data_IF_948161826282
#
_entry.id   IF_948161826282
#
_cell.length_a   1.000
_cell.length_b   1.000
_cell.length_c   1.000
_cell.angle_alpha   90.00
_cell.angle_beta   90.00
_cell.angle_gamma   90.00
#
_symmetry.space_group_name_H-M   'P 1'
#
loop_
_entity.id
_entity.type
_entity.pdbx_description
1 polymer ?
#
# COMPACT_ATOMS: atom_id res chain seq x y z
N UNK A 1 -5.08 10.46 8.22
CA UNK A 1 -4.59 10.73 9.40
C UNK A 1 -3.35 10.68 10.34
N UNK A 2 -2.49 9.52 9.81
CA UNK A 2 -0.89 10.36 10.25
C UNK A 2 -0.16 10.74 9.73
N UNK A 3 -0.24 11.36 8.67
CA UNK A 3 0.33 12.46 8.08
C UNK A 3 0.33 13.64 8.70
N UNK A 4 -1.37 14.09 8.90
CA UNK A 4 -1.44 14.79 9.85
C UNK A 4 -1.21 15.47 11.08
N UNK A 5 -1.25 13.90 11.82
CA UNK A 5 -0.54 13.46 13.04
C UNK A 5 1.04 13.59 13.30
N UNK A 6 1.25 13.46 12.17
CA UNK A 6 3.01 13.53 11.77
C UNK A 6 3.36 15.58 11.81
N UNK A 7 2.45 15.76 10.97
CA UNK A 7 2.71 17.29 10.39
C UNK A 7 2.44 17.85 11.97
N UNK A 8 1.42 18.20 12.24
CA UNK A 8 1.36 18.83 14.10
C UNK A 8 1.68 18.00 15.28
N UNK A 9 2.89 17.27 15.06
CA UNK A 9 3.78 16.70 15.71
C UNK A 9 4.34 17.66 17.20
N UNK A 10 4.70 18.52 16.50
CA UNK A 10 5.09 19.94 17.79
C UNK A 10 3.75 20.15 18.69
N UNK A 11 3.13 20.27 17.95
CA UNK A 11 1.84 21.08 18.55
C UNK A 11 1.26 20.09 19.48
N UNK A 12 1.00 18.49 19.14
CA UNK A 12 0.42 17.25 19.25
C UNK A 12 1.44 16.91 20.99
N UNK A 13 2.62 17.10 20.99
CA UNK A 13 3.40 16.91 22.11
C UNK A 13 3.75 17.89 23.05
N UNK A 14 3.28 19.37 22.45
CA UNK A 14 3.17 20.64 23.59
C UNK A 14 2.30 20.61 24.12
N UNK A 15 0.75 19.98 23.75
CA UNK A 15 -0.44 19.65 23.91
C UNK A 15 -0.75 18.57 25.00
N UNK A 16 0.41 17.69 25.06
CA UNK A 16 0.52 16.45 25.69
C UNK A 16 1.52 16.13 27.18
N UNK A 17 2.14 17.45 26.72
CA UNK A 17 3.75 17.91 28.02
C UNK A 17 3.09 17.90 29.79
N UNK A 18 3.42 16.99 30.28
CA UNK A 18 3.54 17.13 31.81
C UNK A 18 3.00 18.50 32.58
N UNK A 19 4.16 19.57 32.07
CA UNK A 19 4.32 21.04 32.67
C UNK A 19 3.02 21.91 32.23
N UNK A 20 2.27 21.75 30.86
CA UNK A 20 0.84 22.34 30.23
C UNK A 20 -0.04 21.59 30.85
N UNK A 21 0.09 20.61 31.17
CA UNK A 21 -1.39 19.83 31.40
C UNK A 21 -2.02 19.32 32.84
N UNK A 22 -2.69 20.39 33.38
CA UNK A 22 -3.01 20.16 34.74
C UNK A 22 -4.44 19.48 34.06
N UNK A 23 -5.22 19.06 32.84
CA UNK A 23 -6.43 18.31 32.44
C UNK A 23 -6.13 16.64 31.76
N UNK A 24 -5.26 15.71 31.96
CA UNK A 24 -5.27 14.67 31.93
C UNK A 24 -4.93 14.13 30.26
N UNK A 25 -4.44 15.04 29.80
CA UNK A 25 -3.98 14.55 28.59
C UNK A 25 -2.72 13.79 28.58
N UNK A 26 -1.51 13.96 29.72
CA UNK A 26 -0.27 13.54 30.00
C UNK A 26 0.04 11.86 29.43
N UNK A 27 -1.09 11.05 29.92
CA UNK A 27 -1.18 9.83 29.46
C UNK A 27 -1.12 9.69 28.03
N UNK A 28 -1.31 10.03 27.30
CA UNK A 28 -1.62 9.89 25.25
C UNK A 28 -0.45 10.66 24.86
N UNK A 29 0.40 10.77 25.59
CA UNK A 29 1.97 11.37 25.60
C UNK A 29 2.54 10.34 24.73
N UNK A 30 3.03 10.72 23.68
CA UNK A 30 3.67 9.57 22.14
C UNK A 30 4.90 9.36 22.98
N UNK A 31 5.70 8.11 23.09
CA UNK A 31 7.24 8.27 22.81
C UNK A 31 7.86 8.32 21.81
N UNK A 32 9.26 8.75 21.90
CA UNK A 32 9.74 8.64 20.90
C UNK A 32 9.98 7.39 19.38
N UNK A 33 9.79 6.42 20.31
CA UNK A 33 9.54 5.04 19.59
C UNK A 33 8.36 4.81 18.93
N UNK A 34 7.23 5.21 19.52
CA UNK A 34 5.98 5.32 18.79
C UNK A 34 6.13 6.02 17.66
N UNK A 35 6.55 7.41 18.17
CA UNK A 35 6.84 8.54 16.72
C UNK A 35 7.71 7.73 15.43
N UNK A 36 8.72 7.24 15.73
CA UNK A 36 9.15 6.34 14.73
C UNK A 36 8.36 5.07 14.29
N UNK A 37 7.30 4.35 14.94
CA UNK A 37 6.69 3.64 14.34
C UNK A 37 5.50 3.94 13.69
N UNK A 38 5.13 5.35 13.73
CA UNK A 38 3.90 6.10 12.87
C UNK A 38 4.84 6.18 11.91
N UNK A 39 5.58 7.25 11.78
CA UNK A 39 6.94 7.82 10.55
C UNK A 39 7.13 6.56 9.64
N UNK A 40 7.43 5.21 9.94
CA UNK A 40 7.95 4.11 9.23
C UNK A 40 6.42 3.69 8.58
N UNK A 41 5.03 3.48 9.23
CA UNK A 41 4.02 3.03 9.16
C UNK A 41 3.37 4.22 8.06
N UNK A 42 3.61 5.18 8.00
CA UNK A 42 3.80 6.63 6.97
C UNK A 42 4.08 6.15 6.01
N UNK A 43 4.89 6.25 6.13
CA UNK A 43 6.33 5.84 4.46
C UNK A 43 6.11 4.61 4.07
N UNK A 44 5.56 3.43 4.81
CA UNK A 44 5.42 2.52 4.06
C UNK A 44 3.79 2.26 3.10
N UNK A 45 3.04 2.93 4.27
CA UNK A 45 1.69 3.31 3.64
C UNK A 45 1.15 4.67 2.69
N UNK A 46 2.79 5.42 1.78
CA UNK A 46 2.43 6.35 1.32
C UNK A 46 2.51 5.30 -0.01
N UNK A 47 2.71 4.38 -0.75
CA UNK A 47 2.69 3.61 -1.74
C UNK A 47 0.94 3.77 -1.69
N UNK A 48 0.18 3.09 -1.19
CA UNK A 48 -1.24 3.05 -1.15
C UNK A 48 -1.50 4.39 -1.81
N UNK A 49 -1.56 5.70 -0.93
CA UNK A 49 -1.52 7.14 -1.75
C UNK A 49 -1.26 7.00 -3.27
N UNK A 50 -0.45 6.67 -3.67
CA UNK A 50 -0.40 6.66 -5.30
C UNK A 50 -1.40 6.19 -6.04
N UNK A 51 -2.20 4.98 -5.21
CA UNK A 51 -3.22 4.51 -5.66
C UNK A 51 -5.01 5.05 -5.65
N UNK A 52 -4.74 6.36 -4.61
CA UNK A 52 -5.91 7.24 -4.69
C UNK A 52 -5.51 8.34 -5.62
N UNK A 53 -4.24 8.37 -6.15
CA UNK A 53 -3.71 9.35 -6.72
C UNK A 53 -3.70 9.14 -8.10
N UNK A 54 -4.24 8.16 -8.79
CA UNK A 54 -4.16 8.02 -10.16
C UNK A 54 -5.57 8.89 -10.67
N UNK A 55 -6.27 9.77 -10.19
CA UNK A 55 -6.39 10.92 -10.60
C UNK A 55 -8.20 10.54 -11.44
N UNK A 56 -8.08 9.63 -11.18
CA UNK A 56 -9.97 8.94 -11.96
C UNK A 56 -10.81 9.24 -10.48
N UNK A 57 -11.80 9.88 -10.68
CA UNK A 57 -13.13 10.41 -9.74
C UNK A 57 -13.85 8.38 -9.90
N UNK A 58 -13.58 7.61 -10.67
CA UNK A 58 -13.63 6.19 -10.45
C UNK A 58 -12.63 5.36 -11.05
N UNK A 59 -11.65 4.59 -10.34
CA UNK A 59 -10.57 3.22 -11.08
C UNK A 59 -11.57 2.39 -11.84
N UNK A 60 -11.22 2.06 -12.48
CA UNK A 60 -11.45 1.15 -13.48
C UNK A 60 -11.07 -0.27 -13.22
N UNK A 61 -11.32 -1.51 -13.72
CA UNK A 61 -10.81 -2.90 -14.09
C UNK A 61 -9.45 -3.24 -14.13
N UNK A 62 -9.40 -2.16 -15.19
CA UNK A 62 -7.80 -2.50 -15.70
C UNK A 62 -6.95 -1.82 -14.40
N UNK A 63 -7.12 -1.01 -13.57
CA UNK A 63 -6.43 -0.42 -12.37
C UNK A 63 -5.84 -1.18 -11.15
N UNK A 64 -6.93 -2.50 -11.04
CA UNK A 64 -6.85 -3.36 -9.89
C UNK A 64 -5.46 -4.25 -10.20
N UNK A 65 -4.86 -4.49 -10.93
CA UNK A 65 -3.90 -5.42 -10.85
C UNK A 65 -2.66 -4.49 -11.07
N UNK A 66 -2.48 -3.41 -11.43
CA UNK A 66 -1.05 -2.65 -11.36
C UNK A 66 -1.08 -1.72 -10.21
N UNK A 67 -2.36 -1.64 -9.55
CA UNK A 67 -2.27 -1.34 -8.09
C UNK A 67 -2.01 -2.36 -7.00
N UNK A 68 -2.07 -3.45 -7.13
CA UNK A 68 -2.04 -4.30 -6.41
C UNK A 68 -0.38 -4.90 -6.85
N UNK A 69 0.15 -4.54 -7.85
CA UNK A 69 1.64 -4.75 -8.27
C UNK A 69 2.76 -4.03 -7.51
N UNK A 70 2.00 -2.69 -7.34
CA UNK A 70 2.70 -1.50 -6.80
C UNK A 70 2.55 -2.12 -4.90
N UNK A 71 1.24 -2.20 -4.69
CA UNK A 71 1.84 -2.74 -3.05
C UNK A 71 2.86 -3.95 -3.09
N UNK A 72 2.37 -4.88 -3.67
CA UNK A 72 3.12 -5.99 -2.81
C UNK A 72 4.74 -5.39 -3.60
N UNK A 73 4.86 -5.41 -4.24
CA UNK A 73 6.75 -4.78 -4.50
C UNK A 73 7.29 -3.96 -3.29
N UNK A 74 5.81 -2.74 -2.90
CA UNK A 74 6.13 -1.80 -1.81
C UNK A 74 7.02 -2.89 -0.60
N UNK A 75 6.04 -3.62 -0.09
CA UNK A 75 6.16 -4.50 0.56
C UNK A 75 7.30 -5.27 0.80
N UNK A 76 7.19 -5.89 -0.67
CA UNK A 76 8.29 -6.60 -0.32
C UNK A 76 9.70 -6.29 -0.26
N UNK A 77 10.21 -4.70 -0.89
CA UNK A 77 10.81 -3.49 -0.29
C UNK A 77 11.42 -3.14 0.83
N UNK A 78 10.02 -3.27 1.53
CA UNK A 78 10.04 -2.99 3.05
C UNK A 78 10.53 -4.26 4.47
N UNK A 79 9.71 -5.18 3.34
CA UNK A 79 9.95 -6.56 4.44
C UNK A 79 11.77 -6.61 4.47
N UNK A 80 12.44 -6.49 2.86
CA UNK A 80 13.83 -6.89 3.47
C UNK A 80 14.30 -5.07 4.01
N UNK A 81 13.78 -4.50 4.47
CA UNK A 81 14.95 -3.13 5.05
C UNK A 81 15.04 -3.57 6.72
N UNK A 82 15.70 -3.89 6.94
CA UNK A 82 16.89 -4.04 7.92
C UNK A 82 16.97 -2.85 9.19
N UNK A 83 16.71 -1.72 8.33
CA UNK A 83 16.26 -0.36 9.35
C UNK A 83 14.70 -0.26 10.17
N UNK A 84 13.62 -0.73 9.45
CA UNK A 84 12.72 -1.15 10.18
C UNK A 84 12.41 -1.81 11.63
N UNK A 85 11.32 -0.64 12.37
CA UNK A 85 11.00 -1.53 13.43
C UNK A 85 10.78 -2.92 13.52
N UNK A 86 10.96 -4.32 14.46
CA UNK A 86 10.42 -5.40 14.43
C UNK A 86 9.00 -5.48 14.41
N UNK A 87 7.95 -4.38 15.12
CA UNK A 87 6.80 -4.72 14.98
C UNK A 87 6.01 -4.30 13.23
N UNK A 88 6.81 -3.11 12.78
CA UNK A 88 6.46 -3.16 11.41
C UNK A 88 7.03 -3.93 10.64
N UNK A 89 8.21 -4.57 10.41
CA UNK A 89 8.67 -5.73 9.80
C UNK A 89 7.26 -6.88 9.70
N UNK A 90 6.77 -7.31 11.35
CA UNK A 90 5.43 -8.35 11.30
C UNK A 90 4.41 -7.80 10.54
N UNK A 91 4.00 -6.29 10.78
CA UNK A 91 2.70 -6.00 10.24
C UNK A 91 2.91 -5.84 8.49
N UNK A 92 4.24 -5.18 7.97
CA UNK A 92 4.62 -5.32 6.84
C UNK A 92 4.63 -6.90 6.02
N UNK A 93 5.23 -7.50 6.58
CA UNK A 93 4.77 -9.24 6.20
C UNK A 93 2.98 -9.43 6.46
N UNK A 94 2.63 -9.22 7.22
CA UNK A 94 0.94 -9.42 7.23
C UNK A 94 0.33 -8.38 5.87
N UNK A 95 0.70 -7.30 5.73
CA UNK A 95 0.36 -6.88 4.69
C UNK A 95 0.20 -7.83 3.37
N UNK A 96 1.77 -8.09 3.02
CA UNK A 96 2.21 -9.13 2.00
C UNK A 96 0.94 -10.34 1.92
N UNK A 97 0.64 -10.68 3.02
CA UNK A 97 -0.06 -11.83 3.26
C UNK A 97 -1.77 -11.83 2.26
N UNK A 98 -1.85 -10.66 2.79
CA UNK A 98 -3.21 -10.12 2.64
C UNK A 98 -3.23 -9.63 1.38
N UNK A 99 -2.41 -9.08 0.49
CA UNK A 99 -2.78 -8.44 -1.12
C UNK A 99 -2.28 -9.94 -1.35
N UNK A 100 -1.31 -10.86 -1.41
CA UNK A 100 -1.62 -12.34 -1.99
C UNK A 100 -2.84 -13.06 -2.26
N UNK A 101 -3.48 -13.01 -0.83
CA UNK A 101 -4.94 -13.20 -0.65
C UNK A 101 -5.95 -12.62 -1.87
N UNK A 102 -5.78 -11.32 -1.86
CA UNK A 102 -6.78 -10.78 -3.26
C UNK A 102 -5.99 -11.01 -4.08
N UNK A 103 -4.84 -11.46 -4.54
CA UNK A 103 -4.05 -11.29 -5.89
C UNK A 103 -5.08 -12.60 -6.49
N UNK A 104 -4.68 -13.83 -5.10
CA UNK A 104 -4.98 -15.00 -5.85
C UNK A 104 -6.88 -15.24 -6.11
N UNK A 105 -7.71 -14.36 -5.46
CA UNK A 105 -8.98 -13.65 -6.15
C UNK A 105 -8.97 -13.18 -7.11
N UNK A 106 -8.17 -12.00 -7.61
CA UNK A 106 -8.30 -12.04 -8.61
C UNK A 106 -8.17 -12.93 -10.21
N UNK A 107 -7.36 -14.10 -9.60
CA UNK A 107 -7.36 -14.71 -10.53
C UNK A 107 -8.88 -16.11 -11.02
N UNK A 108 -9.21 -15.60 -9.64
CA UNK A 108 -10.93 -16.66 -9.94
C UNK A 108 -11.67 -15.76 -11.03
N UNK A 109 -11.18 -14.48 -11.84
CA UNK A 109 -12.48 -13.54 -12.72
C UNK A 109 -10.91 -13.51 -13.89
N UNK A 110 -11.63 -14.01 -15.13
CA UNK A 110 -10.81 -13.27 -16.62
C UNK A 110 -11.30 -12.49 -16.70
N UNK A 111 -12.10 -12.00 -16.15
CA UNK A 111 -12.49 -10.48 -16.48
C UNK A 111 -11.24 -8.96 -16.10
N UNK A 112 -10.57 -9.16 -14.85
CA UNK A 112 -9.50 -8.28 -15.09
C UNK A 112 -8.43 -8.54 -15.69
N UNK A 113 -7.75 -9.06 -16.50
CA UNK A 113 -6.99 -10.05 -17.14
C UNK A 113 -7.46 -9.41 -19.11
N UNK A 114 -9.24 -9.79 -19.01
CA UNK A 114 -9.45 -9.32 -20.24
C UNK A 114 -9.19 -7.61 -20.39
N UNK A 115 -9.98 -7.26 -19.23
CA UNK A 115 -9.74 -5.30 -19.34
C UNK A 115 -8.30 -5.31 -19.26
N UNK A 116 -7.36 -5.77 -18.34
CA UNK A 116 -5.83 -5.22 -18.81
C UNK A 116 -5.67 -5.44 -20.42
N UNK A 117 -6.28 -6.62 -21.21
CA UNK A 117 -5.84 -6.44 -22.52
C UNK A 117 -6.29 -5.97 -23.83
N UNK A 118 -7.70 -5.50 -23.48
CA UNK A 118 -8.06 -4.43 -24.34
C UNK A 118 -8.17 -2.96 -23.66
N UNK A 119 -7.37 -2.69 -23.05
CA UNK A 119 -6.31 -1.67 -22.31
C UNK A 119 -5.80 -1.17 -23.66
N UNK A 120 -6.26 0.42 -24.35
CA UNK A 120 -5.23 0.66 -25.87
C UNK A 120 -3.72 0.71 -25.22
N UNK A 121 -3.67 1.36 -23.99
CA UNK A 121 -2.37 1.67 -23.49
C UNK A 121 -1.00 0.81 -23.09
N UNK A 122 -1.96 -0.87 -22.37
CA UNK A 122 -0.94 -1.46 -22.03
C UNK A 122 -1.49 -2.76 -22.83
N UNK A 123 -2.15 -3.22 -23.34
CA UNK A 123 -2.24 -4.14 -23.97
C UNK A 123 -1.74 -5.65 -23.36
N UNK A 124 -0.70 -6.18 -24.35
CA UNK A 124 0.14 -7.38 -23.76
C UNK A 124 1.10 -6.44 -22.95
N UNK A 125 1.74 -5.50 -23.50
CA UNK A 125 2.70 -5.09 -22.88
C UNK A 125 3.26 -5.26 -21.63
N UNK A 126 2.17 -4.89 -20.87
CA UNK A 126 2.35 -5.03 -19.42
C UNK A 126 2.28 -6.29 -19.21
N UNK A 127 1.78 -7.22 -19.31
CA UNK A 127 2.25 -8.85 -19.13
C UNK A 127 3.59 -9.11 -19.47
N UNK A 128 4.38 -8.63 -20.79
CA UNK A 128 5.50 -9.24 -21.08
C UNK A 128 6.76 -8.30 -19.92
N UNK A 129 6.02 -6.93 -19.95
CA UNK A 129 7.36 -5.79 -18.71
C UNK A 129 7.15 -6.64 -17.36
N UNK A 130 5.64 -7.13 -17.17
CA UNK A 130 5.75 -7.59 -15.76
C UNK A 130 6.26 -9.27 -15.35
N UNK A 131 6.39 -10.23 -16.82
CA UNK A 131 7.01 -11.58 -16.78
C UNK A 131 6.14 -12.13 -16.70
N UNK A 132 4.75 -12.11 -16.93
CA UNK A 132 3.61 -12.76 -16.68
C UNK A 132 3.77 -14.01 -16.76
N UNK A 133 3.04 -15.27 -17.25
CA UNK A 133 3.09 -16.76 -17.31
C UNK A 133 2.44 -16.41 -19.11
N UNK A 134 3.23 -16.99 -20.17
CA UNK A 134 2.88 -16.72 -21.06
C UNK A 134 1.06 -17.54 -21.38
N UNK A 135 0.83 -18.52 -20.92
CA UNK A 135 -0.35 -19.17 -20.60
C UNK A 135 -1.54 -18.50 -20.20
N UNK A 136 -1.08 -17.02 -19.14
CA UNK A 136 -2.41 -16.55 -18.89
C UNK A 136 -2.61 -15.74 -19.95
N UNK A 137 -1.64 -15.03 -20.57
CA UNK A 137 -1.63 -13.93 -21.87
C UNK A 137 -2.26 -14.84 -22.79
N UNK A 138 -2.25 -15.98 -23.27
CA UNK A 138 -2.95 -17.22 -24.50
C UNK A 138 -4.45 -17.11 -23.73
N UNK A 139 -4.75 -17.50 -22.86
CA UNK A 139 -6.14 -18.08 -22.48
C UNK A 139 -6.65 -16.43 -22.15
N UNK A 140 -6.24 -15.46 -21.55
CA UNK A 140 -7.03 -13.92 -21.67
C UNK A 140 -7.37 -13.27 -23.57
N UNK A 141 -6.23 -13.87 -24.72
CA UNK A 141 -6.16 -13.61 -25.60
C UNK A 141 -7.98 -14.48 -26.61
N UNK A 142 -7.27 -15.56 -26.23
CA UNK A 142 -8.85 -16.62 -26.45
C UNK A 142 -10.64 -15.85 -25.91
N UNK A 143 -10.38 -15.34 -24.68
CA UNK A 143 -11.80 -14.93 -24.44
C UNK A 143 -11.87 -13.98 -25.25
N UNK A 144 -11.77 -12.83 -25.59
CA UNK A 144 -11.57 -11.38 -26.42
C UNK A 144 -11.51 -11.79 -28.29
#
# INVERSE_FOLDING_TARGET
>A
MLDVALEYRTTIVRMTELQVNSHGLCQWELTEREWKIATQLCDILQASHLLTLWGKDTPGLTDVIPAMDIIDEQLAMSALNSTLNPTICVAVNLGKRTINCYYNKSDDSSAYRIAMILDPQNKLQYFRDHSWPETWIQEAQFLV
#
